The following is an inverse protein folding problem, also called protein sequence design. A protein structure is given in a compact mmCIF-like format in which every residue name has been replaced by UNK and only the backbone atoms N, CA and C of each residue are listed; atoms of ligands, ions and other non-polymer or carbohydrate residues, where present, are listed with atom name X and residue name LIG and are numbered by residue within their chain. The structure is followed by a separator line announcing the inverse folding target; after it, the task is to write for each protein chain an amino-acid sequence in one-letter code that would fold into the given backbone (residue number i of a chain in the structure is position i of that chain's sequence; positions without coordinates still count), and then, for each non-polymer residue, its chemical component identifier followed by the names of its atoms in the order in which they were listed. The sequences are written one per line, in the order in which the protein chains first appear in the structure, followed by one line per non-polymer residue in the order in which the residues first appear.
data_IF_523378174049
#
_entry.id   IF_523378174049
#
_cell.length_a   1.000
_cell.length_b   1.000
_cell.length_c   1.000
_cell.angle_alpha   90.00
_cell.angle_beta   90.00
_cell.angle_gamma   90.00
#
_symmetry.space_group_name_H-M   'P 1'
#
loop_
_entity.id
_entity.type
_entity.pdbx_description
1 polymer ?
#
# COMPACT_ATOMS: atom_id res chain seq x y z
N UNK A 1 14.43 -9.89 20.68
CA UNK A 1 14.24 -8.87 21.66
C UNK A 1 15.56 -7.74 21.28
N UNK A 2 15.41 -6.55 22.43
CA UNK A 2 16.31 -5.83 22.18
C UNK A 2 18.31 -6.12 22.17
N UNK A 3 17.88 -7.22 22.74
CA UNK A 3 19.55 -7.62 22.93
C UNK A 3 19.75 -8.43 21.91
N UNK A 4 19.01 -9.07 21.03
CA UNK A 4 19.44 -9.86 20.15
C UNK A 4 19.52 -8.67 18.65
N UNK A 5 18.61 -7.52 18.61
CA UNK A 5 18.89 -6.49 17.60
C UNK A 5 20.63 -6.18 17.59
N UNK A 6 20.88 -5.90 19.38
CA UNK A 6 21.86 -5.16 19.94
C UNK A 6 23.39 -6.22 19.34
N UNK A 7 23.19 -7.63 19.84
CA UNK A 7 23.84 -8.58 19.47
C UNK A 7 24.39 -8.49 17.80
N UNK A 8 22.95 -8.50 17.21
CA UNK A 8 23.05 -8.50 15.69
C UNK A 8 24.39 -7.54 15.23
N UNK A 9 23.72 -6.43 15.52
CA UNK A 9 24.34 -4.86 15.14
C UNK A 9 26.24 -4.84 15.46
N UNK A 10 26.54 -5.11 16.18
CA UNK A 10 27.77 -5.52 17.06
C UNK A 10 28.89 -6.15 15.87
N UNK A 11 28.14 -7.59 16.30
CA UNK A 11 28.19 -8.84 14.72
C UNK A 11 28.48 -7.93 13.40
N UNK A 12 27.74 -7.26 13.14
CA UNK A 12 27.68 -6.28 12.16
C UNK A 12 29.38 -5.50 11.98
N UNK A 13 29.57 -4.73 12.84
CA UNK A 13 30.23 -3.85 13.41
C UNK A 13 30.41 -3.59 14.82
N UNK A 14 32.09 -4.12 15.46
CA UNK A 14 32.13 -3.27 16.39
C UNK A 14 31.97 -2.04 17.24
N UNK A 15 32.46 -1.45 16.28
CA UNK A 15 31.63 0.51 16.60
C UNK A 15 30.40 0.77 17.44
N UNK A 16 29.15 0.06 16.59
CA UNK A 16 27.79 -0.18 17.62
C UNK A 16 27.79 -0.63 19.02
N UNK A 17 28.85 -1.63 19.39
CA UNK A 17 28.84 -1.57 20.94
C UNK A 17 29.11 -0.12 21.87
N UNK A 18 29.45 1.00 21.08
CA UNK A 18 29.56 2.47 21.88
C UNK A 18 28.72 3.64 21.21
N UNK A 19 27.79 2.76 20.15
CA UNK A 19 27.21 4.02 19.88
C UNK A 19 25.65 4.01 21.06
N UNK A 20 25.12 5.36 20.98
CA UNK A 20 24.19 5.84 21.47
C UNK A 20 22.83 5.30 20.94
N UNK A 21 21.99 4.54 21.57
CA UNK A 21 20.31 4.78 20.95
C UNK A 21 19.45 5.77 21.00
N UNK A 22 19.56 6.59 20.00
CA UNK A 22 18.84 7.65 19.84
C UNK A 22 16.86 7.57 19.58
N UNK A 23 16.13 6.33 19.27
CA UNK A 23 15.25 6.19 19.29
C UNK A 23 14.57 4.31 19.18
N UNK A 24 13.65 4.13 19.59
CA UNK A 24 13.54 2.17 19.70
C UNK A 24 12.06 2.55 19.35
N UNK A 25 11.85 1.70 18.14
CA UNK A 25 10.22 1.59 17.53
C UNK A 25 9.62 0.80 17.47
N UNK A 26 8.67 -0.35 17.02
CA UNK A 26 7.95 -0.93 16.94
C UNK A 26 6.53 -0.84 15.50
N UNK A 27 6.70 -1.08 14.46
CA UNK A 27 5.73 -1.10 13.81
C UNK A 27 4.94 -2.67 13.14
N UNK A 28 3.21 -1.96 12.68
CA UNK A 28 2.63 -3.38 12.46
C UNK A 28 2.64 -3.85 11.21
N UNK A 29 3.11 -4.93 10.31
CA UNK A 29 3.15 -5.08 8.90
C UNK A 29 2.45 -5.58 7.95
N UNK A 30 0.82 -4.91 7.76
CA UNK A 30 0.39 -5.74 7.48
C UNK A 30 0.46 -6.48 6.16
N UNK A 31 0.03 -7.75 6.37
CA UNK A 31 0.19 -8.56 4.78
C UNK A 31 -0.75 -9.40 4.80
N UNK A 32 -1.40 -9.68 3.50
CA UNK A 32 -2.17 -10.83 2.90
C UNK A 32 -1.69 -12.15 3.10
N UNK A 33 -2.53 -13.23 3.70
CA UNK A 33 -1.86 -14.66 3.19
C UNK A 33 -0.82 -14.68 2.27
N UNK A 34 -1.20 -14.15 1.36
CA UNK A 34 -0.17 -14.15 0.04
C UNK A 34 0.88 -13.11 -0.22
N UNK A 35 0.74 -12.32 0.84
CA UNK A 35 2.02 -11.47 1.17
C UNK A 35 2.20 -10.28 -0.34
N UNK A 36 0.84 -10.51 -0.97
CA UNK A 36 0.87 -9.13 -2.41
C UNK A 36 0.12 -8.25 -1.47
N UNK A 37 0.47 -7.19 -1.82
CA UNK A 37 -0.03 -5.72 -2.28
C UNK A 37 -1.26 -5.31 -2.70
N UNK A 38 -2.31 -5.15 -2.40
CA UNK A 38 -3.66 -4.53 -3.29
C UNK A 38 -4.27 -3.25 -2.91
N UNK A 39 -4.65 -2.97 -4.06
CA UNK A 39 -5.74 -1.58 -4.26
C UNK A 39 -7.36 -2.34 -4.55
N UNK A 40 -7.91 -1.80 -3.93
CA UNK A 40 -9.81 -2.92 -3.47
C UNK A 40 -10.50 -1.83 -3.47
N UNK A 41 -11.52 -1.96 -4.43
CA UNK A 41 -12.88 -1.08 -4.33
C UNK A 41 -13.89 -1.39 -3.49
N UNK A 42 -14.45 -0.96 -2.80
CA UNK A 42 -15.70 -1.35 -2.45
C UNK A 42 -16.61 -0.06 -2.70
N UNK A 43 -17.52 -0.18 -3.27
CA UNK A 43 -18.37 0.94 -3.52
C UNK A 43 -17.72 2.18 -3.71
N UNK A 44 -17.77 3.43 -3.37
CA UNK A 44 -17.02 4.40 -3.68
C UNK A 44 -15.78 4.52 -2.43
N UNK A 45 -15.87 3.55 -1.88
CA UNK A 45 -14.14 3.45 -0.50
C UNK A 45 -13.37 2.57 -1.74
N UNK A 46 -12.19 3.28 -2.04
CA UNK A 46 -10.90 1.88 -1.82
C UNK A 46 -9.97 2.39 -0.87
N UNK A 47 -9.30 1.04 -1.09
CA UNK A 47 -8.22 0.32 0.20
C UNK A 47 -7.34 0.06 -0.83
N UNK A 48 -6.20 0.83 -0.15
CA UNK A 48 -4.99 0.05 -0.21
C UNK A 48 -4.19 -0.32 1.13
N UNK A 49 -3.62 -2.01 1.10
CA UNK A 49 -3.26 -2.87 2.01
C UNK A 49 -2.20 -3.55 1.74
N UNK A 50 -1.82 -4.34 2.54
CA UNK A 50 -0.96 -5.82 2.32
C UNK A 50 0.16 -5.12 1.92
N UNK A 51 1.16 -3.91 2.03
CA UNK A 51 2.45 -3.91 1.70
C UNK A 51 3.52 -4.38 2.68
N UNK A 52 3.00 -4.81 3.73
CA UNK A 52 4.41 -5.56 4.55
C UNK A 52 6.17 -4.74 4.57
N UNK A 53 7.21 -5.23 4.38
CA UNK A 53 8.21 -4.81 3.79
C UNK A 53 8.50 -4.17 2.26
N UNK A 54 7.51 -3.47 1.79
CA UNK A 54 7.41 -3.18 0.60
C UNK A 54 6.77 -1.90 0.24
N UNK A 55 6.33 -1.46 1.44
CA UNK A 55 5.50 -0.43 1.46
C UNK A 55 5.92 1.15 1.12
N UNK A 56 8.03 1.04 1.22
CA UNK A 56 8.30 2.09 0.51
C UNK A 56 8.50 2.35 -0.92
N UNK A 57 9.10 0.82 -1.28
CA UNK A 57 9.67 0.61 -2.84
C UNK A 57 8.17 0.68 -3.55
N UNK A 58 6.48 0.14 -3.10
CA UNK A 58 6.15 -0.14 -4.10
C UNK A 58 5.16 1.08 -3.79
N UNK A 59 5.06 1.97 -3.08
CA UNK A 59 4.08 3.26 -2.53
C UNK A 59 3.58 3.72 -4.23
N UNK A 60 5.10 4.46 -4.86
CA UNK A 60 4.48 5.17 -5.85
C UNK A 60 3.28 4.49 -7.26
N UNK A 61 3.63 3.18 -7.30
CA UNK A 61 2.87 1.89 -8.02
C UNK A 61 1.83 1.78 -7.66
N UNK A 62 1.36 1.83 -6.22
CA UNK A 62 0.01 1.60 -6.08
C UNK A 62 -0.53 2.91 -5.64
N UNK A 63 0.08 3.87 -5.22
CA UNK A 63 -1.04 5.44 -5.46
C UNK A 63 -1.46 5.52 -6.98
N UNK A 64 -0.65 5.35 -8.07
CA UNK A 64 -1.02 5.14 -9.29
C UNK A 64 -2.04 4.42 -9.70
N UNK A 65 -2.13 3.07 -9.08
CA UNK A 65 -2.78 2.43 -9.21
C UNK A 65 -4.41 2.99 -8.85
N UNK A 66 -4.46 2.89 -7.47
CA UNK A 66 -5.51 4.05 -6.13
C UNK A 66 -6.28 5.24 -7.36
N UNK A 67 -5.02 6.04 -7.80
CA UNK A 67 -5.71 7.42 -8.71
C UNK A 67 -6.34 7.11 -9.94
N UNK A 68 -5.79 5.98 -10.75
CA UNK A 68 -6.44 5.37 -11.62
C UNK A 68 -7.75 4.78 -11.54
N UNK A 69 -7.91 4.47 -10.40
CA UNK A 69 -9.34 3.69 -9.76
C UNK A 69 -10.63 5.04 -9.41
N UNK A 70 -9.90 6.16 -8.88
CA UNK A 70 -10.50 7.11 -8.65
C UNK A 70 -10.80 7.84 -9.47
N UNK A 71 -10.23 8.45 -10.90
CA UNK A 71 -10.56 9.01 -11.95
C UNK A 71 -10.96 8.57 -13.00
N UNK A 72 -11.18 7.16 -13.09
CA UNK A 72 -11.41 6.35 -14.15
C UNK A 72 -12.71 5.97 -13.65
N UNK A 73 -13.47 6.26 -12.87
CA UNK A 73 -14.71 6.17 -12.55
C UNK A 73 -15.91 6.87 -13.70
N UNK A 74 -15.05 7.99 -13.88
CA UNK A 74 -16.01 8.79 -14.62
C UNK A 74 -16.49 8.53 -16.29
N UNK A 75 -15.93 7.50 -16.58
CA UNK A 75 -15.68 6.89 -17.94
C UNK A 75 -16.85 5.96 -18.01
N UNK A 76 -16.99 5.12 -16.86
CA UNK A 76 -17.99 4.06 -16.55
C UNK A 76 -19.64 4.52 -16.58
N UNK A 77 -19.09 6.00 -15.55
CA UNK A 77 -20.74 6.58 -15.55
C UNK A 77 -21.39 7.02 -16.93
N UNK A 78 -20.49 7.93 -17.70
CA UNK A 78 -20.49 8.59 -18.79
C UNK A 78 -21.42 7.66 -20.19
N UNK A 79 -20.77 6.00 -20.24
CA UNK A 79 -21.08 5.42 -21.08
C UNK A 79 -22.69 4.80 -20.46
N UNK A 80 -22.72 4.55 -19.40
CA UNK A 80 -23.72 4.05 -18.54
C UNK A 80 -25.08 5.20 -18.70
N UNK A 81 -24.80 6.80 -19.18
CA UNK A 81 -25.96 7.54 -19.02
C UNK A 81 -26.03 8.20 -21.12
N UNK A 82 -25.25 7.43 -21.81
CA UNK A 82 -25.23 7.75 -23.04
C UNK A 82 -25.98 6.75 -23.76
N UNK A 83 -25.98 5.47 -22.65
CA UNK A 83 -26.67 4.46 -23.31
C UNK A 83 -28.57 4.65 -23.37
N UNK A 84 -28.38 4.84 -22.49
CA UNK A 84 -30.11 5.05 -21.69
C UNK A 84 -31.03 6.20 -23.14
N UNK A 85 -30.24 6.79 -23.50
CA UNK A 85 -31.33 7.70 -24.21
C UNK A 85 -31.76 7.07 -25.76
N UNK A 86 -31.06 5.79 -25.75
CA UNK A 86 -31.41 5.52 -27.49
C UNK A 86 -32.56 4.53 -27.65
N UNK A 87 -33.04 3.98 -26.75
CA UNK A 87 -34.01 2.83 -26.62
C UNK A 87 -35.77 3.55 -26.44
N UNK A 88 -35.80 4.78 -27.16
CA UNK A 88 -37.26 5.17 -27.45
C UNK A 88 -37.93 5.97 -28.76
N UNK A 89 -36.94 5.21 -29.67
CA UNK A 89 -37.68 5.34 -31.12
C UNK A 89 -36.91 4.65 -31.68
N UNK A 90 -38.31 3.44 -32.13
CA UNK A 90 -38.13 2.26 -33.47
C UNK A 90 -39.66 1.95 -33.25
#
# INVERSE_FOLDING_TARGET
SMMELLGAAYALHPAFGEAEIVETGVGVRPAFPDNLPRVETNGEIIAINGLYRHGFLLAPAMARQAADLVFSQDRTKELAHETNGQRRSA
#
